data_IF_016036592141
#
_entry.id   IF_016036592141
#
_cell.length_a   1.000
_cell.length_b   1.000
_cell.length_c   1.000
_cell.angle_alpha   90.00
_cell.angle_beta   90.00
_cell.angle_gamma   90.00
#
_symmetry.space_group_name_H-M   'P 1'
#
loop_
_entity.id
_entity.type
_entity.pdbx_description
1 polymer ?
#
# COMPACT_ATOMS: atom_id res chain seq x y z
N UNK A 1 -29.72 -18.76 24.44
CA UNK A 1 -29.59 -17.23 24.34
C UNK A 1 -28.49 -17.46 23.53
N UNK A 2 -28.57 -17.07 22.41
CA UNK A 2 -27.69 -17.50 21.31
C UNK A 2 -26.88 -15.89 20.99
N UNK A 3 -26.00 -15.24 21.54
CA UNK A 3 -24.67 -14.42 21.48
C UNK A 3 -24.64 -14.28 20.00
N UNK A 4 -25.08 -13.65 19.07
CA UNK A 4 -24.89 -13.18 17.92
C UNK A 4 -23.41 -12.53 17.91
N UNK A 5 -22.24 -13.71 17.39
CA UNK A 5 -20.90 -13.38 16.84
C UNK A 5 -20.83 -11.77 16.17
N UNK A 6 -20.51 -10.84 16.74
CA UNK A 6 -20.66 -9.57 15.83
C UNK A 6 -19.64 -9.65 14.59
N UNK A 7 -20.26 -9.62 13.23
CA UNK A 7 -19.50 -10.04 11.79
C UNK A 7 -18.46 -8.59 11.82
N UNK A 8 -17.67 -8.53 12.27
CA UNK A 8 -16.87 -7.55 11.99
C UNK A 8 -16.18 -7.59 10.99
N UNK A 9 -17.30 -6.30 9.91
CA UNK A 9 -16.80 -5.99 8.62
C UNK A 9 -14.91 -6.43 7.87
N UNK A 10 -14.66 -7.17 7.77
CA UNK A 10 -13.27 -7.83 6.70
C UNK A 10 -13.01 -6.82 6.01
N UNK A 11 -11.64 -5.79 6.60
CA UNK A 11 -11.78 -4.68 5.34
C UNK A 11 -10.96 -5.08 4.67
N UNK A 12 -11.17 -5.01 2.61
CA UNK A 12 -10.99 -5.53 2.32
C UNK A 12 -10.99 -4.27 1.03
N UNK A 13 -10.11 -4.49 -0.24
CA UNK A 13 -10.07 -3.67 -1.62
C UNK A 13 -9.26 -3.76 -2.74
N UNK A 14 -9.54 -3.79 -3.68
CA UNK A 14 -9.11 -3.68 -4.50
C UNK A 14 -7.71 -3.10 -5.26
N UNK A 15 -7.64 -2.60 -4.73
CA UNK A 15 -6.32 -1.68 -5.08
C UNK A 15 -5.40 -1.22 -3.81
N UNK A 16 -4.15 -1.07 -4.62
CA UNK A 16 -3.09 -1.12 -3.50
C UNK A 16 -2.06 -0.52 -4.44
N UNK A 17 -0.87 -0.05 -3.69
CA UNK A 17 0.38 0.23 -3.95
C UNK A 17 0.98 -0.03 -4.86
N UNK A 18 1.55 0.19 -5.71
CA UNK A 18 2.89 -0.37 -6.63
C UNK A 18 3.71 0.31 -6.50
N UNK A 19 5.07 0.04 -6.62
CA UNK A 19 6.35 0.23 -6.79
C UNK A 19 6.63 1.26 -8.44
N UNK A 20 7.08 1.86 -8.32
CA UNK A 20 7.69 2.93 -9.57
C UNK A 20 8.82 2.75 -9.64
N UNK A 21 9.11 3.00 -10.80
CA UNK A 21 10.33 2.99 -11.80
C UNK A 21 11.31 3.99 -11.07
N UNK A 22 13.04 3.65 -11.26
CA UNK A 22 13.57 5.00 -10.83
C UNK A 22 13.63 6.29 -11.09
N UNK A 23 12.79 6.27 -12.60
CA UNK A 23 12.64 7.40 -13.83
C UNK A 23 11.36 8.11 -13.60
N UNK A 24 10.55 7.39 -12.24
CA UNK A 24 9.06 7.97 -11.90
C UNK A 24 7.78 7.21 -12.79
N UNK A 25 8.22 6.60 -13.60
CA UNK A 25 6.91 5.94 -14.45
C UNK A 25 6.23 4.81 -13.50
N UNK A 26 5.48 4.32 -13.86
CA UNK A 26 4.19 3.21 -13.41
C UNK A 26 4.20 2.49 -14.79
N UNK A 27 4.45 1.29 -14.25
CA UNK A 27 4.37 -0.41 -14.97
C UNK A 27 3.63 -1.39 -14.21
N UNK A 28 2.59 -1.81 -14.32
CA UNK A 28 1.81 -2.91 -13.84
C UNK A 28 2.69 -4.04 -13.79
N UNK A 29 3.38 -4.04 -15.15
CA UNK A 29 3.89 -5.72 -14.88
C UNK A 29 5.67 -5.66 -14.61
N UNK A 30 5.67 -6.29 -13.82
CA UNK A 30 6.58 -6.39 -13.15
C UNK A 30 6.75 -5.69 -11.97
N UNK A 31 5.93 -4.82 -11.52
CA UNK A 31 5.66 -3.79 -10.25
C UNK A 31 5.74 -4.72 -8.96
N UNK A 32 6.33 -4.16 -7.39
CA UNK A 32 6.34 -4.64 -6.47
C UNK A 32 4.99 -4.52 -6.02
N UNK A 33 3.90 -5.07 -5.37
CA UNK A 33 2.53 -5.12 -4.25
C UNK A 33 3.45 -4.30 -2.92
N UNK A 34 2.99 -2.92 -2.68
CA UNK A 34 3.63 -2.22 -1.34
C UNK A 34 2.52 -2.63 -0.18
N UNK A 35 3.04 -2.49 0.72
CA UNK A 35 2.77 -2.09 2.02
C UNK A 35 3.40 -0.91 3.13
N UNK A 36 2.97 -0.62 4.15
CA UNK A 36 3.45 0.32 4.85
C UNK A 36 4.43 -0.47 5.41
N UNK A 37 5.34 0.36 6.20
CA UNK A 37 6.41 -0.52 6.77
C UNK A 37 5.88 -0.39 8.12
N UNK A 38 6.07 -1.94 8.60
CA UNK A 38 4.51 -2.32 10.09
C UNK A 38 5.57 -2.38 11.36
N UNK A 39 6.97 -1.41 11.87
CA UNK A 39 7.54 -1.31 12.70
C UNK A 39 6.73 0.22 13.25
N UNK A 40 6.06 0.91 13.11
CA UNK A 40 5.13 1.66 13.65
C UNK A 40 5.86 3.30 13.41
N UNK A 41 7.52 2.79 12.65
CA UNK A 41 8.13 4.34 13.11
C UNK A 41 8.64 4.77 11.50
N UNK A 42 9.06 3.43 10.75
CA UNK A 42 9.84 4.20 9.42
C UNK A 42 8.97 4.31 8.31
N UNK A 43 8.67 5.77 7.85
CA UNK A 43 7.95 6.55 6.83
C UNK A 43 7.80 5.56 5.64
N UNK A 44 8.14 4.07 4.84
CA UNK A 44 8.35 3.65 4.02
C UNK A 44 7.52 2.67 3.54
N UNK A 45 7.21 2.77 2.74
CA UNK A 45 6.54 1.33 1.91
C UNK A 45 7.74 0.59 1.90
N UNK A 46 7.32 -1.29 1.96
CA UNK A 46 8.01 -2.24 1.77
C UNK A 46 6.85 -3.45 0.90
N UNK A 47 7.86 -3.63 0.03
CA UNK A 47 7.70 -4.41 -1.00
C UNK A 47 7.10 -5.93 -0.38
N UNK A 48 6.01 -6.48 -0.62
CA UNK A 48 5.17 -7.38 -0.16
C UNK A 48 6.44 -9.23 -0.37
N UNK A 49 7.03 -9.05 -1.66
CA UNK A 49 7.42 -9.91 -2.04
C UNK A 49 9.15 -10.19 -1.75
N UNK A 50 9.40 -8.66 -2.11
CA UNK A 50 11.29 -8.58 -1.62
C UNK A 50 11.65 -8.16 -0.43
N UNK A 51 10.90 -7.03 0.66
CA UNK A 51 11.20 -6.60 1.26
C UNK A 51 12.00 -5.14 1.17
N UNK A 52 12.14 -4.84 -0.55
CA UNK A 52 12.51 -3.74 -0.40
C UNK A 52 11.66 -2.51 -0.06
N UNK A 53 12.46 -1.32 0.88
CA UNK A 53 12.04 0.01 0.75
C UNK A 53 11.76 0.71 -0.01
N UNK A 54 10.54 1.86 -0.66
CA UNK A 54 10.44 2.27 -1.12
C UNK A 54 9.82 3.55 -0.40
N UNK A 55 9.78 4.98 -0.80
CA UNK A 55 9.57 6.03 -0.35
C UNK A 55 8.03 6.57 -0.68
N UNK A 56 7.73 5.99 -1.86
CA UNK A 56 6.37 6.12 -2.46
C UNK A 56 6.28 4.82 -3.40
N UNK A 57 4.86 5.13 -3.66
CA UNK A 57 4.10 3.76 -4.72
C UNK A 57 2.87 4.49 -5.35
N UNK A 58 2.20 4.30 -6.17
CA UNK A 58 1.21 4.61 -6.65
C UNK A 58 0.39 3.57 -6.92
N UNK A 59 -0.81 4.00 -7.00
CA UNK A 59 -2.60 3.13 -7.02
C UNK A 59 -2.77 2.44 -8.07
N UNK A 60 -3.00 1.11 -8.10
CA UNK A 60 -2.77 -0.19 -9.10
C UNK A 60 -4.52 -0.82 -8.91
N UNK A 61 -4.87 -1.20 -9.55
CA UNK A 61 -5.83 -2.04 -9.53
C UNK A 61 -5.41 -3.47 -9.47
N UNK A 62 -5.89 -4.12 -8.77
CA UNK A 62 -5.26 -5.84 -8.52
C UNK A 62 -6.39 -6.73 -8.97
N UNK A 63 -7.64 -6.53 -9.33
CA UNK A 63 -8.12 -7.24 -10.04
C UNK A 63 -8.96 -8.10 -9.09
N UNK A 64 -8.51 -8.62 -7.94
CA UNK A 64 -8.85 -9.09 -6.77
C UNK A 64 -9.77 -8.49 -5.13
N UNK A 65 -10.36 -8.76 -4.31
CA UNK A 65 -10.20 -8.27 -3.08
C UNK A 65 -9.43 -8.89 -2.45
N UNK A 66 -8.16 -7.86 -1.52
CA UNK A 66 -7.42 -8.12 -0.83
C UNK A 66 -7.29 -7.20 0.72
N UNK A 67 -7.74 -8.25 1.08
CA UNK A 67 -7.94 -8.53 3.39
C UNK A 67 -6.68 -8.08 3.60
N UNK A 68 -6.34 -7.82 5.14
CA UNK A 68 -5.16 -7.84 5.52
C UNK A 68 -4.94 -9.33 6.04
N UNK A 69 -5.58 -10.24 5.94
CA UNK A 69 -5.05 -11.26 6.05
C UNK A 69 -4.39 -12.64 4.81
N UNK A 70 -5.03 -11.36 3.55
CA UNK A 70 -4.26 -11.97 2.42
C UNK A 70 -2.87 -11.09 2.09
N UNK A 71 -2.63 -10.09 2.90
CA UNK A 71 -0.99 -9.31 2.49
C UNK A 71 -0.31 -10.39 3.82
N UNK A 72 -0.95 -10.49 4.98
CA UNK A 72 -0.37 -11.42 6.05
C UNK A 72 0.84 -12.10 5.60
N UNK A 73 -0.57 -13.43 4.80
CA UNK A 73 -0.16 -14.34 4.30
C UNK A 73 1.04 -14.48 2.85
N UNK A 74 0.95 -13.55 2.47
CA UNK A 74 1.86 -13.28 1.28
C UNK A 74 3.01 -12.47 1.73
N UNK A 75 2.94 -11.98 2.72
CA UNK A 75 4.22 -11.29 3.40
C UNK A 75 5.48 -12.34 3.81
N UNK A 76 6.74 -11.87 3.14
CA UNK A 76 7.84 -12.97 3.28
C UNK A 76 8.85 -12.84 4.25
N UNK A 77 8.51 -12.32 5.09
CA UNK A 77 9.12 -11.30 6.04
C UNK A 77 8.66 -11.55 7.37
N UNK A 78 8.82 -12.78 8.19
CA UNK A 78 8.48 -13.09 9.36
C UNK A 78 8.50 -12.13 10.88
N UNK A 79 9.75 -10.95 10.96
CA UNK A 79 10.13 -10.31 11.35
C UNK A 79 9.08 -8.62 10.91
N UNK A 80 8.28 -8.84 10.26
CA UNK A 80 7.33 -7.95 9.92
C UNK A 80 5.50 -8.50 10.54
N UNK A 81 5.49 -9.55 10.95
CA UNK A 81 4.33 -10.44 11.51
C UNK A 81 4.06 -10.25 12.83
N UNK A 82 4.24 -9.05 13.38
CA UNK A 82 4.48 -8.81 14.50
C UNK A 82 2.91 -8.70 15.53
N UNK A 83 2.26 -8.92 16.45
CA UNK A 83 0.80 -8.70 17.24
C UNK A 83 -0.28 -6.98 16.24
N UNK A 84 0.68 -6.41 16.06
CA UNK A 84 0.29 -5.03 15.49
C UNK A 84 0.08 -4.66 13.98
N UNK A 85 0.95 -5.74 13.20
CA UNK A 85 0.85 -6.15 12.13
C UNK A 85 -0.71 -5.91 11.35
N UNK A 86 -1.35 -6.33 11.75
CA UNK A 86 -2.83 -6.57 11.46
C UNK A 86 -3.72 -5.20 11.30
N UNK A 87 -3.95 -4.68 12.61
CA UNK A 87 -4.46 -3.69 13.18
C UNK A 87 -3.99 -2.33 11.96
N UNK A 88 -2.83 -2.28 11.84
CA UNK A 88 -2.05 -1.06 10.38
C UNK A 88 -2.25 -1.35 9.04
N UNK A 89 -2.69 -2.71 9.08
CA UNK A 89 -3.03 -2.94 7.61
C UNK A 89 -4.58 -2.70 6.97
N UNK A 90 -5.21 -3.31 8.43
CA UNK A 90 -6.72 -3.30 8.38
C UNK A 90 -6.69 -1.50 8.26
N UNK A 91 -6.36 -0.33 8.78
CA UNK A 91 -6.37 0.93 8.18
C UNK A 91 -5.70 1.54 7.20
N UNK A 92 -4.53 1.25 6.59
CA UNK A 92 -3.92 1.11 5.68
C UNK A 92 -4.89 0.80 4.42
N UNK A 93 -5.91 -0.38 4.61
CA UNK A 93 -6.94 -0.67 3.56
C UNK A 93 -7.92 0.36 3.35
N UNK A 94 -8.25 0.96 4.74
CA UNK A 94 -9.63 1.67 4.88
C UNK A 94 -8.30 3.28 4.40
N UNK A 95 -7.99 3.59 4.42
CA UNK A 95 -7.44 4.71 3.80
C UNK A 95 -7.15 4.59 2.23
N UNK A 96 -6.67 3.16 1.66
CA UNK A 96 -6.98 3.13 0.20
C UNK A 96 -8.07 3.09 -0.55
N UNK A 97 -9.09 2.62 0.31
CA UNK A 97 -10.66 2.93 -0.44
C UNK A 97 -10.60 4.19 -0.45
N UNK A 98 -10.46 5.57 0.13
CA UNK A 98 -10.25 6.80 -0.06
C UNK A 98 -9.70 7.29 -1.81
N UNK A 99 -8.57 6.90 -1.69
CA UNK A 99 -7.57 7.34 -2.99
C UNK A 99 -8.13 6.64 -4.30
N UNK A 100 -7.82 7.75 -5.25
CA UNK A 100 -7.87 7.03 -6.38
C UNK A 100 -6.60 6.38 -7.06
N UNK A 101 -7.19 5.27 -7.90
CA UNK A 101 -6.17 4.68 -8.58
C UNK A 101 -5.30 5.80 -9.80
N UNK A 102 -4.28 5.56 -9.78
CA UNK A 102 -3.17 6.29 -10.20
C UNK A 102 -2.67 7.17 -9.59
N UNK A 103 -3.00 7.70 -7.88
CA UNK A 103 -2.46 8.16 -7.14
C UNK A 103 -1.13 8.01 -6.84
N UNK A 104 -0.39 8.69 -6.72
CA UNK A 104 1.31 8.80 -5.94
C UNK A 104 1.09 9.18 -4.68
N UNK A 105 1.16 7.69 -3.89
CA UNK A 105 1.21 8.49 -2.18
C UNK A 105 2.59 7.92 -2.02
N UNK A 106 2.60 8.54 -0.44
CA UNK A 106 3.77 8.05 0.31
C UNK A 106 3.02 7.27 1.60
N UNK A 107 3.68 7.21 2.80
CA UNK A 107 3.58 6.71 4.14
C UNK A 107 4.21 7.81 5.33
N UNK A 108 3.40 7.91 6.26
CA UNK A 108 4.34 8.88 7.08
C UNK A 108 3.46 7.68 8.69
N UNK A 109 4.43 8.19 9.72
CA UNK A 109 3.84 7.90 11.32
C UNK A 109 3.69 9.31 12.11
N UNK A 110 2.33 9.56 12.20
CA UNK A 110 2.02 10.63 13.46
C UNK A 110 2.68 9.95 14.42
N UNK A 111 3.40 11.16 15.45
CA UNK A 111 4.22 11.02 16.77
C UNK A 111 3.08 11.23 17.50
N UNK A 112 3.07 10.94 19.04
CA UNK A 112 3.26 9.84 19.78
C UNK A 112 2.53 8.37 19.08
N UNK A 113 1.28 9.07 18.85
CA UNK A 113 0.46 7.68 18.45
C UNK A 113 0.73 6.56 17.76
N UNK A 114 2.02 6.41 16.81
CA UNK A 114 2.30 5.59 15.90
C UNK A 114 1.34 4.99 14.94
N UNK A 115 0.44 6.64 14.73
CA UNK A 115 -0.87 6.33 13.52
C UNK A 115 -0.32 6.44 12.24
N UNK A 116 -0.66 5.54 11.58
CA UNK A 116 -0.40 5.61 10.27
C UNK A 116 -1.08 6.52 9.17
N UNK A 117 -0.57 7.32 8.78
CA UNK A 117 -0.93 8.14 7.29
C UNK A 117 -0.40 7.85 6.28
N UNK A 118 -1.76 7.81 4.98
CA UNK A 118 -1.22 7.79 3.16
C UNK A 118 -1.49 9.16 3.22
N UNK A 119 -0.82 9.67 2.45
CA UNK A 119 -0.50 11.07 2.27
C UNK A 119 -0.31 11.03 0.15
N UNK A 120 -1.41 11.51 -0.36
CA UNK A 120 -1.41 11.75 -1.39
C UNK A 120 -0.25 12.56 -2.23
N UNK A 121 1.01 12.20 -2.66
CA UNK A 121 2.14 13.39 -3.37
C UNK A 121 1.23 14.12 -4.80
N UNK A 122 0.90 13.21 -5.22
CA UNK A 122 0.49 13.38 -6.87
C UNK A 122 -0.62 12.38 -7.55
N UNK A 123 -1.42 13.55 -8.27
CA UNK A 123 -2.76 12.67 -8.72
C UNK A 123 -2.43 11.77 -10.13
N UNK A 124 -0.97 11.64 -10.47
CA UNK A 124 -0.72 10.90 -11.36
C UNK A 124 0.81 10.40 -11.70
N UNK A 125 1.33 9.14 -11.70
CA UNK A 125 2.99 9.31 -11.57
C UNK A 125 3.80 10.12 -12.95
N UNK A 126 4.42 10.51 -12.42
CA UNK A 126 5.61 11.55 -13.88
C UNK A 126 6.03 10.70 -15.11
N UNK A 127 5.32 10.98 -16.25
CA UNK A 127 5.47 10.29 -17.26
C UNK A 127 6.40 11.12 -17.86
N UNK A 128 7.57 10.90 -17.92
CA UNK A 128 9.06 11.24 -18.85
C UNK A 128 8.71 11.47 -20.10
N UNK A 129 8.37 12.25 -20.53
CA UNK A 129 7.83 12.67 -22.00
C UNK A 129 8.85 11.53 -22.65
N UNK A 130 7.54 10.82 -23.43
CA UNK A 130 8.64 10.27 -25.08
C UNK A 130 8.39 11.62 -25.44
N UNK A 131 9.48 11.69 -25.86
CA UNK A 131 9.96 13.01 -27.27
C UNK A 131 8.75 12.84 -28.79
N UNK A 132 7.93 13.93 -28.30
CA UNK A 132 7.18 13.35 -29.68
C UNK A 132 8.18 13.67 -30.98
N UNK A 133 8.65 12.48 -31.97
CA UNK A 133 9.28 13.06 -32.91
C UNK A 133 7.95 13.49 -33.79
N UNK A 134 8.04 14.57 -33.90
CA UNK A 134 7.07 15.19 -35.38
C UNK A 134 7.86 14.99 -36.34
N UNK A 135 7.28 14.30 -37.26
CA UNK A 135 8.07 14.31 -38.92
C UNK A 135 8.17 15.69 -39.11
#
# INVERSE_FOLDING_TARGET
MMTKQNEMTQVSTKKIPCSMRKDGSARLRGAEHLIPCLDGKTPAFVGIKTGKEYDRGYICYVGVDVSADDLLSKLKLEEFKGKEARPILEEYLRQLKQLKIGNVVTVSWAQPSMKLELQKLAERPVLKDCNPKLP
#
